data_IF_017650472206
#
_entry.id   IF_017650472206
#
_cell.length_a   1.000
_cell.length_b   1.000
_cell.length_c   1.000
_cell.angle_alpha   90.00
_cell.angle_beta   90.00
_cell.angle_gamma   90.00
#
_symmetry.space_group_name_H-M   'P 1'
#
loop_
_entity.id
_entity.type
_entity.pdbx_description
1 polymer ?
#
# COMPACT_ATOMS: atom_id res chain seq x y z
N UNK A 1 4.03 19.40 -28.61
CA UNK A 1 3.24 18.82 -29.84
C UNK A 1 3.19 18.11 -30.62
N UNK A 2 2.97 15.86 -30.50
CA UNK A 2 3.38 15.68 -30.89
C UNK A 2 1.45 14.74 -30.90
N UNK A 3 1.34 14.73 -31.75
CA UNK A 3 0.34 14.09 -32.13
C UNK A 3 0.14 12.43 -32.54
N UNK A 4 -0.48 11.44 -31.58
CA UNK A 4 0.08 9.70 -31.82
C UNK A 4 -1.24 9.46 -32.49
N UNK A 5 -1.38 10.06 -33.91
CA UNK A 5 -2.33 9.20 -34.70
C UNK A 5 -1.85 7.37 -34.21
N UNK A 6 -3.01 6.81 -33.12
CA UNK A 6 -2.71 5.04 -32.75
C UNK A 6 -4.06 4.81 -34.00
N UNK A 7 -3.43 3.93 -34.81
CA UNK A 7 -4.23 3.39 -35.86
C UNK A 7 -5.02 2.38 -35.30
N UNK A 8 -6.63 3.65 -35.40
CA UNK A 8 -8.22 2.36 -35.11
C UNK A 8 -8.48 1.59 -35.96
N UNK A 9 -8.08 0.36 -35.45
CA UNK A 9 -8.86 -1.01 -36.49
C UNK A 9 -10.33 -0.76 -36.58
N UNK A 10 -10.74 -0.79 -37.53
CA UNK A 10 -12.08 -0.99 -37.94
C UNK A 10 -12.71 -1.98 -37.68
N UNK A 11 -13.30 -2.33 -36.88
CA UNK A 11 -14.64 -3.89 -36.24
C UNK A 11 -14.72 -4.08 -37.98
N UNK A 12 -14.11 -5.48 -38.58
CA UNK A 12 -14.92 -6.23 -39.45
C UNK A 12 -16.23 -6.87 -39.18
N UNK A 13 -17.35 -6.81 -39.81
CA UNK A 13 -18.16 -7.60 -39.87
C UNK A 13 -19.07 -8.40 -38.55
N UNK A 14 -20.22 -7.73 -38.19
CA UNK A 14 -21.38 -8.21 -37.58
C UNK A 14 -21.71 -9.82 -38.51
N UNK A 15 -22.91 -10.69 -37.76
CA UNK A 15 -23.36 -11.18 -38.00
C UNK A 15 -25.13 -10.43 -37.57
N UNK A 16 -25.31 -10.22 -38.21
CA UNK A 16 -27.05 -9.74 -38.35
C UNK A 16 -28.14 -10.94 -37.11
N UNK A 17 -27.82 -9.73 -36.10
CA UNK A 17 -29.17 -10.10 -35.27
C UNK A 17 -29.76 -8.61 -34.02
N UNK A 18 -31.06 -8.26 -34.68
CA UNK A 18 -31.11 -6.96 -34.43
C UNK A 18 -31.83 -6.95 -33.35
N UNK A 19 -31.33 -6.86 -31.34
CA UNK A 19 -31.48 -6.72 -30.57
C UNK A 19 -31.40 -4.81 -30.36
N UNK A 20 -32.54 -3.76 -30.35
CA UNK A 20 -32.23 -2.56 -30.12
C UNK A 20 -31.72 -2.39 -28.54
N UNK A 21 -30.40 -3.36 -27.92
CA UNK A 21 -30.10 -3.24 -26.58
C UNK A 21 -29.56 -1.24 -26.95
N UNK A 22 -30.54 -0.61 -25.76
CA UNK A 22 -29.82 0.55 -25.41
C UNK A 22 -28.19 1.06 -25.83
N UNK A 23 -28.24 1.48 -27.33
CA UNK A 23 -27.05 1.85 -27.43
C UNK A 23 -26.15 2.80 -26.48
N UNK A 24 -26.93 3.50 -25.95
CA UNK A 24 -26.49 4.78 -25.00
C UNK A 24 -26.27 4.36 -24.05
N UNK A 25 -26.70 2.80 -23.54
CA UNK A 25 -26.27 2.59 -22.20
C UNK A 25 -25.02 2.30 -22.00
N UNK A 26 -25.06 1.06 -23.38
CA UNK A 26 -23.45 0.34 -23.48
C UNK A 26 -22.37 0.89 -24.02
N UNK A 27 -22.60 2.30 -24.29
CA UNK A 27 -21.00 2.79 -24.96
C UNK A 27 -21.23 4.14 -23.54
N UNK A 28 -21.70 4.18 -22.53
CA UNK A 28 -22.05 5.30 -21.11
C UNK A 28 -21.04 5.09 -20.49
N UNK A 29 -20.07 6.05 -20.12
CA UNK A 29 -18.99 6.20 -19.52
C UNK A 29 -19.94 6.11 -18.19
N UNK A 30 -20.73 6.64 -17.88
CA UNK A 30 -21.41 6.45 -16.43
C UNK A 30 -21.68 4.85 -16.18
N UNK A 31 -21.92 4.57 -17.17
CA UNK A 31 -22.56 2.99 -17.19
C UNK A 31 -21.11 2.12 -16.67
N UNK A 32 -20.03 2.46 -17.45
CA UNK A 32 -19.04 2.15 -17.01
C UNK A 32 -18.26 2.13 -15.42
N UNK A 33 -18.30 3.36 -15.03
CA UNK A 33 -18.36 3.59 -13.46
C UNK A 33 -18.87 2.94 -12.84
N UNK A 34 -20.28 2.61 -13.09
CA UNK A 34 -20.99 2.13 -12.21
C UNK A 34 -20.95 0.35 -12.17
N UNK A 35 -20.49 0.12 -12.95
CA UNK A 35 -19.80 -1.44 -13.29
C UNK A 35 -18.43 -1.96 -12.67
N UNK A 36 -17.83 -0.67 -12.67
CA UNK A 36 -16.59 -1.03 -11.91
C UNK A 36 -16.43 -0.60 -10.73
N UNK A 37 -17.76 0.42 -10.30
CA UNK A 37 -17.75 0.43 -9.05
C UNK A 37 -18.35 -0.46 -7.67
N UNK A 38 -19.55 -1.31 -8.73
CA UNK A 38 -19.94 -2.65 -8.47
C UNK A 38 -19.00 -3.95 -7.95
N UNK A 39 -17.89 -4.09 -9.29
CA UNK A 39 -17.21 -5.17 -9.55
C UNK A 39 -16.08 -4.44 -7.84
N UNK A 40 -15.92 -3.25 -7.87
CA UNK A 40 -14.65 -3.23 -6.39
C UNK A 40 -15.78 -3.55 -5.23
N UNK A 41 -16.86 -3.49 -5.06
CA UNK A 41 -17.66 -3.31 -3.99
C UNK A 41 -17.87 -4.90 -3.94
N UNK A 42 -18.23 -5.54 -4.95
CA UNK A 42 -18.18 -7.53 -4.56
C UNK A 42 -17.34 -7.97 -3.98
N UNK A 43 -16.03 -7.52 -4.70
CA UNK A 43 -14.51 -8.16 -4.39
C UNK A 43 -14.00 -7.74 -3.12
N UNK A 44 -14.46 -6.83 -2.50
CA UNK A 44 -13.87 -5.94 -1.12
C UNK A 44 -15.15 -6.31 -0.30
N UNK A 45 -16.07 -6.78 -0.15
CA UNK A 45 -17.08 -7.49 0.37
C UNK A 45 -16.72 -8.81 0.89
N UNK A 46 -16.36 -9.84 -0.99
CA UNK A 46 -16.00 -11.18 -0.46
C UNK A 46 -14.52 -11.18 0.44
N UNK A 47 -13.47 -10.29 0.04
CA UNK A 47 -12.39 -10.46 0.65
C UNK A 47 -12.46 -9.97 2.03
N UNK A 48 -13.53 -8.93 2.29
CA UNK A 48 -13.52 -8.29 3.96
C UNK A 48 -13.86 -9.60 4.66
N UNK A 49 -14.90 -10.48 4.32
CA UNK A 49 -15.93 -11.89 5.08
C UNK A 49 -14.71 -12.81 4.42
N UNK A 50 -14.11 -13.08 3.79
CA UNK A 50 -12.88 -13.92 3.76
C UNK A 50 -11.94 -13.65 4.89
N UNK A 51 -10.78 -12.54 5.03
CA UNK A 51 -10.75 -12.35 6.10
C UNK A 51 -10.76 -11.71 7.66
N UNK A 52 -12.39 -11.76 7.89
CA UNK A 52 -13.18 -12.19 9.30
C UNK A 52 -12.79 -13.50 9.38
N UNK A 53 -13.05 -14.28 8.56
CA UNK A 53 -13.76 -15.80 8.54
C UNK A 53 -12.21 -16.26 8.66
N UNK A 54 -11.17 -15.89 8.34
CA UNK A 54 -9.94 -16.69 8.91
C UNK A 54 -9.39 -16.04 9.70
N UNK A 55 -9.21 -14.64 10.40
CA UNK A 55 -9.20 -14.34 11.86
C UNK A 55 -9.98 -15.51 12.74
N UNK A 56 -11.50 -15.45 12.54
CA UNK A 56 -11.91 -16.33 13.42
C UNK A 56 -11.46 -17.60 13.27
N UNK A 57 -11.52 -18.24 12.30
CA UNK A 57 -11.00 -19.80 11.88
C UNK A 57 -9.74 -19.73 13.31
N UNK A 58 -8.33 -18.60 13.22
CA UNK A 58 -7.18 -18.96 13.92
C UNK A 58 -7.53 -18.56 15.59
N UNK A 59 -8.39 -17.73 15.30
CA UNK A 59 -8.60 -17.50 16.86
C UNK A 59 -9.05 -18.63 17.96
N UNK A 60 -10.01 -18.82 17.10
CA UNK A 60 -10.91 -20.76 17.69
C UNK A 60 -9.78 -21.60 18.12
N UNK A 61 -8.21 -21.67 17.27
CA UNK A 61 -7.66 -22.83 17.41
C UNK A 61 -6.92 -22.37 18.73
N UNK A 62 -6.96 -21.03 19.55
CA UNK A 62 -6.35 -20.87 20.69
C UNK A 62 -7.34 -21.13 21.90
N UNK A 63 -7.67 -22.20 22.12
CA UNK A 63 -8.61 -22.50 23.09
C UNK A 63 -8.02 -23.80 24.37
N UNK A 64 -6.59 -23.44 24.13
CA UNK A 64 -5.53 -24.40 25.18
C UNK A 64 -4.79 -23.59 26.29
N UNK A 65 -4.85 -23.06 27.19
CA UNK A 65 -3.76 -21.83 28.32
C UNK A 65 -2.98 -22.99 28.49
N UNK A 66 -1.93 -22.27 27.35
CA UNK A 66 -0.45 -22.24 27.82
C UNK A 66 0.18 -21.00 28.35
N UNK A 67 0.53 -20.48 29.44
CA UNK A 67 1.74 -19.67 29.69
C UNK A 67 2.83 -19.52 29.58
N UNK A 68 3.26 -18.43 28.12
CA UNK A 68 4.44 -18.19 28.06
C UNK A 68 4.48 -16.92 27.42
N UNK A 69 5.20 -15.92 27.89
CA UNK A 69 5.82 -15.11 27.18
C UNK A 69 5.26 -14.14 26.16
N UNK A 70 4.27 -13.29 26.85
CA UNK A 70 4.31 -11.94 24.98
C UNK A 70 5.31 -11.38 25.53
N UNK A 71 5.93 -11.49 24.49
CA UNK A 71 6.86 -10.22 23.94
C UNK A 71 6.01 -9.21 22.73
N UNK A 72 5.82 -8.15 23.35
CA UNK A 72 4.90 -7.20 22.53
C UNK A 72 5.03 -7.10 21.06
N UNK A 73 3.61 -7.07 20.47
CA UNK A 73 3.54 -7.15 19.35
C UNK A 73 2.41 -6.23 19.88
N UNK A 74 2.38 -4.73 18.90
CA UNK A 74 2.17 -3.43 19.09
C UNK A 74 0.49 -3.86 18.38
N UNK A 75 -0.54 -3.54 19.34
CA UNK A 75 -1.68 -2.84 18.77
C UNK A 75 -2.87 -4.17 18.69
N UNK A 76 -3.22 -4.99 19.08
CA UNK A 76 -4.69 -5.95 18.40
C UNK A 76 -6.06 -5.92 19.79
N UNK A 77 -6.09 -4.25 19.91
CA UNK A 77 -7.00 -4.27 20.34
C UNK A 77 -8.29 -2.99 20.40
N UNK A 78 -8.69 -3.10 18.60
CA UNK A 78 -9.48 -1.79 18.77
C UNK A 78 -10.34 -2.91 17.35
N UNK A 79 -11.25 -3.76 17.58
CA UNK A 79 -12.08 -4.11 16.69
C UNK A 79 -13.67 -4.94 17.38
N UNK A 80 -14.60 -3.72 17.23
CA UNK A 80 -16.07 -4.57 17.77
C UNK A 80 -16.29 -6.14 17.57
N UNK A 81 -16.61 -6.79 18.30
CA UNK A 81 -16.79 -8.41 18.21
C UNK A 81 -18.60 -7.99 17.73
N UNK A 82 -18.92 -8.40 16.66
CA UNK A 82 -20.30 -8.53 16.46
C UNK A 82 -20.65 -10.04 15.65
N UNK A 83 -21.24 -10.67 16.16
CA UNK A 83 -21.97 -11.41 14.97
C UNK A 83 -21.12 -12.59 14.13
N UNK A 84 -21.53 -14.18 14.23
CA UNK A 84 -22.63 -15.35 15.12
C UNK A 84 -21.84 -16.05 14.87
N UNK A 85 -22.32 -17.38 15.31
CA UNK A 85 -21.72 -19.30 15.47
C UNK A 85 -22.09 -19.82 14.14
N UNK A 86 -21.31 -20.14 14.00
CA UNK A 86 -21.95 -21.78 12.80
C UNK A 86 -20.96 -22.77 13.40
N UNK A 87 -21.60 -24.10 12.87
CA UNK A 87 -21.35 -25.27 13.71
C UNK A 87 -20.08 -25.96 13.09
N UNK A 88 -19.23 -26.47 13.94
CA UNK A 88 -18.00 -26.97 13.58
C UNK A 88 -18.33 -28.67 12.56
N UNK A 89 -17.25 -28.34 11.71
CA UNK A 89 -16.57 -29.97 10.95
C UNK A 89 -15.29 -30.01 11.12
N UNK A 90 -15.07 -31.67 11.69
CA UNK A 90 -14.03 -32.25 11.93
C UNK A 90 -13.52 -32.28 11.14
N UNK A 91 -11.85 -31.86 10.91
CA UNK A 91 -10.92 -32.67 10.29
C UNK A 91 -9.22 -32.38 10.82
N UNK A 92 -8.95 -33.45 10.81
CA UNK A 92 -7.42 -34.00 10.78
C UNK A 92 -6.47 -32.65 11.80
N UNK A 93 -5.75 -33.80 12.43
CA UNK A 93 -4.64 -33.25 13.71
C UNK A 93 -3.95 -32.36 12.69
N UNK A 94 -3.51 -32.68 10.79
CA UNK A 94 -2.17 -31.51 10.14
C UNK A 94 -2.90 -30.53 10.20
N UNK A 95 -4.43 -30.50 9.81
CA UNK A 95 -4.94 -29.24 10.07
C UNK A 95 -4.93 -28.15 11.04
N UNK A 96 -5.40 -29.08 12.18
CA UNK A 96 -5.50 -28.09 13.87
C UNK A 96 -3.76 -27.66 13.54
N UNK A 97 -2.55 -28.73 13.64
CA UNK A 97 -1.27 -27.91 13.33
C UNK A 97 -0.89 -26.62 12.68
N UNK A 98 -1.80 -26.80 11.37
CA UNK A 98 -1.11 -25.31 10.39
C UNK A 98 -2.25 -24.36 10.72
N UNK A 99 -3.56 -24.67 11.50
CA UNK A 99 -4.55 -23.75 11.90
C UNK A 99 -3.60 -22.78 13.18
N UNK A 100 -2.88 -23.72 14.07
CA UNK A 100 -2.23 -22.78 14.38
C UNK A 100 -0.84 -21.86 14.75
N UNK A 101 -0.63 -21.89 13.12
CA UNK A 101 1.14 -20.75 13.01
C UNK A 101 0.28 -19.65 12.76
N UNK A 102 0.95 -18.66 12.84
CA UNK A 102 0.69 -17.29 13.13
C UNK A 102 1.00 -16.85 11.47
N UNK A 103 2.53 -16.89 11.30
CA UNK A 103 3.06 -16.89 10.09
C UNK A 103 1.71 -17.05 8.05
N UNK A 104 1.22 -18.15 9.07
CA UNK A 104 0.16 -18.93 7.98
C UNK A 104 -0.92 -18.02 7.80
N UNK A 105 -1.63 -17.55 9.02
CA UNK A 105 -2.77 -16.72 8.67
C UNK A 105 -2.24 -15.57 8.30
N UNK A 106 -0.74 -15.01 8.14
CA UNK A 106 -0.37 -13.86 7.38
C UNK A 106 -0.21 -13.85 6.41
N UNK A 107 0.17 -15.12 5.71
CA UNK A 107 0.21 -15.38 4.15
C UNK A 107 -0.99 -15.71 3.28
N UNK A 108 -1.96 -16.50 4.37
CA UNK A 108 -3.68 -15.82 3.90
C UNK A 108 -4.41 -14.89 3.75
N UNK A 109 -3.60 -14.64 4.63
CA UNK A 109 -4.20 -12.45 4.37
C UNK A 109 -3.48 -11.98 3.13
N UNK A 110 -2.39 -11.92 3.10
CA UNK A 110 -1.45 -11.50 1.99
C UNK A 110 -2.55 -12.20 0.67
N UNK A 111 -2.76 -13.13 0.68
CA UNK A 111 -2.93 -14.06 -0.19
C UNK A 111 -4.75 -13.31 -1.07
N UNK A 112 -5.53 -13.05 0.19
CA UNK A 112 -6.45 -12.82 -0.22
C UNK A 112 -6.62 -10.89 -0.46
N UNK A 113 -5.89 -10.59 0.23
CA UNK A 113 -5.16 -8.80 -0.13
C UNK A 113 -5.05 -8.65 -1.72
N UNK A 114 -4.37 -9.60 -2.16
CA UNK A 114 -3.10 -10.05 -3.51
C UNK A 114 -4.82 -10.02 -4.46
N UNK A 115 -5.72 -10.68 -4.03
CA UNK A 115 -6.53 -10.96 -5.12
C UNK A 115 -7.17 -9.48 -5.00
N UNK A 116 -7.86 -8.96 -4.46
CA UNK A 116 -8.39 -7.45 -3.86
C UNK A 116 -7.88 -6.88 -4.89
N UNK A 117 -6.70 -6.22 -4.92
CA UNK A 117 -5.43 -5.49 -5.21
C UNK A 117 -5.84 -5.64 -6.70
N UNK A 118 -5.33 -6.86 -7.18
CA UNK A 118 -5.00 -7.56 -8.20
C UNK A 118 -6.42 -6.85 -9.54
N UNK A 119 -7.57 -8.16 -8.61
CA UNK A 119 -8.65 -7.81 -9.64
C UNK A 119 -9.45 -6.32 -9.88
N UNK A 120 -8.62 -5.41 -8.70
CA UNK A 120 -9.55 -3.91 -8.66
C UNK A 120 -8.72 -3.12 -9.37
N UNK A 121 -7.60 -3.83 -9.43
CA UNK A 121 -6.32 -3.02 -10.47
C UNK A 121 -6.73 -3.07 -11.72
N UNK A 122 -7.08 -4.09 -12.35
CA UNK A 122 -7.18 -4.78 -13.56
C UNK A 122 -8.36 -3.83 -14.26
N UNK A 123 -9.52 -3.98 -13.27
CA UNK A 123 -10.52 -2.57 -13.23
C UNK A 123 -10.23 -1.20 -13.51
N UNK A 124 -9.10 -0.75 -13.32
CA UNK A 124 -9.08 0.31 -13.81
C UNK A 124 -9.06 0.38 -15.26
N UNK A 125 -9.04 -0.55 -16.36
CA UNK A 125 -8.58 -0.30 -17.49
C UNK A 125 -10.09 -0.24 -18.24
N UNK A 126 -11.22 -0.26 -17.75
CA UNK A 126 -12.51 -0.24 -18.64
C UNK A 126 -12.26 1.44 -18.25
N UNK A 127 -11.74 2.27 -17.13
CA UNK A 127 -11.93 3.61 -17.07
C UNK A 127 -11.01 4.53 -18.08
N UNK A 128 -9.47 4.01 -17.64
CA UNK A 128 -8.54 4.40 -19.07
C UNK A 128 -9.50 4.72 -20.32
N UNK A 129 -10.11 3.44 -20.70
CA UNK A 129 -10.28 3.69 -22.25
C UNK A 129 -11.86 4.89 -22.29
N UNK A 130 -12.50 4.62 -21.14
CA UNK A 130 -13.46 5.28 -20.91
C UNK A 130 -13.09 7.21 -20.87
N UNK A 131 -12.03 7.55 -19.99
CA UNK A 131 -11.99 8.79 -19.62
C UNK A 131 -10.42 9.08 -19.52
N UNK A 132 -9.72 8.04 -20.20
CA UNK A 132 -8.31 8.76 -20.58
C UNK A 132 -6.93 8.49 -19.36
N UNK A 133 -6.41 9.42 -19.50
CA UNK A 133 -5.03 9.50 -18.68
C UNK A 133 -5.47 9.45 -17.53
N UNK A 134 -6.19 10.96 -17.13
CA UNK A 134 -6.71 11.12 -15.53
C UNK A 134 -7.74 10.62 -15.60
N UNK A 135 -9.21 9.91 -15.94
CA UNK A 135 -9.44 9.19 -15.37
C UNK A 135 -9.14 7.05 -14.88
N UNK A 136 -7.86 7.36 -15.25
CA UNK A 136 -6.99 5.98 -14.50
C UNK A 136 -6.56 6.61 -13.79
N UNK A 137 -5.92 7.74 -13.48
CA UNK A 137 -4.93 8.49 -12.98
C UNK A 137 -6.07 8.19 -11.01
N UNK A 138 -7.17 8.76 -11.77
CA UNK A 138 -8.27 9.07 -10.68
C UNK A 138 -9.00 7.58 -10.19
N UNK A 139 -8.56 6.68 -10.90
CA UNK A 139 -9.34 5.71 -10.68
C UNK A 139 -8.24 4.65 -9.46
N UNK A 140 -7.34 4.30 -10.05
CA UNK A 140 -5.65 4.46 -9.16
C UNK A 140 -5.71 4.79 -7.58
N UNK A 141 -6.43 5.97 -7.42
CA UNK A 141 -6.11 6.76 -6.41
C UNK A 141 -7.47 5.92 -5.69
N UNK A 142 -8.65 6.30 -6.31
CA UNK A 142 -9.94 5.84 -5.58
C UNK A 142 -9.71 4.15 -5.17
N UNK A 143 -8.77 3.23 -5.70
CA UNK A 143 -8.36 2.34 -5.87
C UNK A 143 -7.75 2.28 -4.36
N UNK A 144 -6.78 2.54 -4.39
CA UNK A 144 -5.55 3.04 -3.01
C UNK A 144 -6.68 3.72 -2.01
N UNK A 145 -7.15 4.52 -1.88
CA UNK A 145 -8.43 5.16 -0.62
C UNK A 145 -9.16 3.75 -0.03
N UNK A 146 -9.38 2.71 -1.15
CA UNK A 146 -10.43 1.81 -1.23
C UNK A 146 -9.43 0.97 -0.36
N UNK A 147 -8.47 0.70 -0.88
CA UNK A 147 -7.52 -0.63 0.03
C UNK A 147 -7.44 0.06 1.35
N UNK A 148 -6.73 1.02 1.44
CA UNK A 148 -6.34 1.75 2.93
C UNK A 148 -7.46 1.66 3.85
N UNK A 149 -8.97 1.53 3.26
CA UNK A 149 -10.23 1.31 4.30
C UNK A 149 -10.45 -0.17 4.80
N UNK A 150 -10.20 -1.22 3.96
CA UNK A 150 -10.46 -2.21 4.00
C UNK A 150 -9.08 -3.61 3.89
N UNK A 151 -8.05 -2.66 4.05
CA UNK A 151 -6.84 -3.44 4.92
C UNK A 151 -6.95 -4.13 6.54
N UNK A 152 -6.28 -5.32 6.45
CA UNK A 152 -6.60 -5.81 7.52
C UNK A 152 -5.11 -6.33 7.88
N UNK A 153 -4.46 -6.04 9.59
CA UNK A 153 -3.45 -7.02 10.01
C UNK A 153 -1.93 -6.77 9.06
N UNK A 154 -1.82 -5.90 8.44
CA UNK A 154 -0.60 -5.40 7.59
C UNK A 154 -0.65 -6.39 6.31
N UNK A 155 -1.63 -6.99 5.89
CA UNK A 155 -1.72 -7.45 4.40
C UNK A 155 -2.28 -6.78 3.28
N UNK A 156 -0.98 -6.25 2.78
CA UNK A 156 -1.38 -5.15 1.86
C UNK A 156 -1.17 -5.91 0.25
N UNK A 157 -1.37 -6.97 0.37
CA UNK A 157 -1.46 -7.38 -1.41
C UNK A 157 -0.40 -7.39 -2.40
N UNK A 158 0.73 -7.06 -1.95
CA UNK A 158 1.91 -6.48 -2.45
C UNK A 158 3.03 -7.89 -2.14
N UNK A 159 3.96 -8.15 -2.71
CA UNK A 159 5.56 -8.88 -2.39
C UNK A 159 6.30 -8.34 -1.88
N UNK A 160 6.09 -7.04 -2.14
CA UNK A 160 7.27 -5.96 -1.37
C UNK A 160 7.18 -5.85 0.33
N UNK A 161 5.44 -6.08 0.53
CA UNK A 161 5.54 -6.60 2.10
C UNK A 161 6.43 -7.92 2.72
N UNK A 162 5.79 -8.98 2.22
CA UNK A 162 6.72 -9.90 3.08
C UNK A 162 8.13 -9.76 2.76
N UNK A 163 8.90 -9.37 1.83
CA UNK A 163 10.14 -8.83 1.46
C UNK A 163 10.90 -7.81 2.67
N UNK A 164 9.68 -6.99 3.33
CA UNK A 164 10.34 -5.90 4.13
C UNK A 164 10.35 -6.67 5.64
N UNK A 165 9.28 -7.89 5.82
CA UNK A 165 9.23 -8.09 7.06
C UNK A 165 10.44 -8.90 7.17
N UNK A 166 11.35 -9.67 6.09
CA UNK A 166 11.95 -10.42 5.92
C UNK A 166 13.00 -8.98 6.55
N UNK A 167 13.57 -8.31 5.98
CA UNK A 167 14.80 -7.79 6.12
C UNK A 167 14.43 -6.79 7.30
N UNK A 168 13.47 -6.72 8.20
CA UNK A 168 13.26 -6.62 9.45
C UNK A 168 13.63 -7.33 10.78
N UNK A 169 13.59 -8.67 10.26
CA UNK A 169 13.52 -10.03 10.79
C UNK A 169 12.32 -10.71 11.90
N UNK A 170 11.05 -9.93 11.13
CA UNK A 170 9.75 -10.28 11.33
C UNK A 170 9.48 -12.01 11.14
N UNK A 171 10.22 -12.13 10.04
CA UNK A 171 9.69 -13.52 9.08
C UNK A 171 10.94 -14.14 8.48
N UNK A 172 10.62 -15.09 8.66
CA UNK A 172 11.97 -16.28 8.07
C UNK A 172 11.81 -16.30 6.97
N UNK A 173 13.07 -16.88 5.96
CA UNK A 173 13.17 -16.91 4.25
C UNK A 173 12.09 -17.57 4.01
N UNK A 174 11.65 -18.82 4.69
CA UNK A 174 10.57 -19.66 4.26
C UNK A 174 9.49 -19.20 3.92
N UNK A 175 8.72 -18.36 5.10
CA UNK A 175 7.64 -18.08 4.95
C UNK A 175 7.84 -16.87 3.57
N UNK A 176 8.50 -16.40 3.67
CA UNK A 176 9.00 -14.79 2.66
C UNK A 176 8.09 -15.66 1.55
N UNK A 177 9.19 -17.05 0.72
CA UNK A 177 8.85 -17.78 -0.38
C UNK A 177 7.27 -18.46 -0.43
N UNK A 178 7.07 -18.46 0.70
CA UNK A 178 5.33 -18.99 1.02
C UNK A 178 4.63 -17.81 0.39
N UNK A 179 4.83 -16.71 0.74
CA UNK A 179 4.23 -15.28 0.56
C UNK A 179 4.23 -15.00 -0.85
N UNK A 180 4.97 -15.21 -1.50
CA UNK A 180 5.08 -14.61 -2.64
C UNK A 180 4.33 -15.77 -3.52
N UNK A 181 4.78 -17.07 -3.48
CA UNK A 181 4.07 -18.03 -4.41
C UNK A 181 2.37 -17.75 -4.32
N UNK A 182 1.95 -17.53 -3.06
CA UNK A 182 0.70 -17.88 -2.42
C UNK A 182 -0.17 -16.49 -3.41
N UNK A 183 0.98 -15.20 -3.24
CA UNK A 183 0.76 -13.93 -3.81
C UNK A 183 0.52 -14.39 -5.20
N UNK A 184 1.64 -14.88 -5.79
CA UNK A 184 1.26 -14.89 -7.22
C UNK A 184 0.07 -15.86 -8.00
N UNK A 185 -0.40 -16.87 -7.19
CA UNK A 185 -1.38 -17.78 -7.07
C UNK A 185 -2.33 -16.96 -6.99
N UNK A 186 -3.08 -16.06 -6.47
CA UNK A 186 -3.83 -15.32 -5.91
C UNK A 186 -4.18 -14.15 -7.14
N UNK A 187 -2.53 -13.46 -7.32
CA UNK A 187 -2.83 -12.66 -8.41
C UNK A 187 -3.46 -13.16 -10.12
N UNK A 188 -3.10 -15.20 -9.85
CA UNK A 188 -3.86 -16.02 -10.85
C UNK A 188 -5.12 -15.50 -11.13
N UNK A 189 -5.66 -16.18 -9.87
CA UNK A 189 -6.71 -16.15 -9.05
C UNK A 189 -7.58 -14.70 -9.81
N UNK A 190 -6.91 -13.39 -9.34
CA UNK A 190 -7.51 -12.19 -9.64
C UNK A 190 -8.03 -12.07 -10.91
N UNK A 191 -6.84 -12.72 -11.81
CA UNK A 191 -6.81 -12.05 -13.25
C UNK A 191 -8.30 -13.46 -14.18
N UNK A 192 -8.36 -14.58 -13.39
CA UNK A 192 -9.89 -15.43 -14.14
C UNK A 192 -10.90 -14.87 -13.64
N UNK A 193 -10.83 -14.08 -12.37
CA UNK A 193 -11.88 -13.69 -11.97
C UNK A 193 -12.74 -12.35 -12.45
N UNK A 194 -11.61 -11.22 -13.18
CA UNK A 194 -12.13 -10.65 -14.34
C UNK A 194 -12.44 -11.14 -15.02
N UNK A 195 -11.51 -11.93 -15.69
CA UNK A 195 -11.88 -12.59 -17.22
C UNK A 195 -13.23 -12.73 -17.35
N UNK A 196 -14.01 -13.81 -16.24
CA UNK A 196 -15.23 -14.41 -16.26
C UNK A 196 -16.05 -12.78 -16.24
N UNK A 197 -15.77 -11.63 -15.38
CA UNK A 197 -16.36 -10.51 -15.19
C UNK A 197 -16.78 -9.54 -16.57
N UNK A 198 -15.50 -10.15 -17.64
CA UNK A 198 -15.34 -9.11 -18.94
C UNK A 198 -16.34 -9.78 -19.71
N UNK A 199 -16.41 -11.13 -19.17
CA UNK A 199 -17.08 -12.22 -20.71
C UNK A 199 -18.51 -11.46 -20.75
N UNK A 200 -18.88 -11.32 -19.64
CA UNK A 200 -20.44 -10.59 -19.35
C UNK A 200 -20.96 -9.40 -19.95
N UNK A 201 -19.85 -8.45 -20.51
CA UNK A 201 -19.77 -7.68 -21.85
C UNK A 201 -20.64 -6.49 -21.27
N UNK A 202 -20.39 -6.19 -20.06
CA UNK A 202 -21.27 -5.27 -19.17
C UNK A 202 -21.45 -3.49 -20.30
N UNK A 203 -20.23 -3.58 -20.36
CA UNK A 203 -20.21 -2.37 -21.83
C UNK A 203 -19.15 -2.35 -22.66
N UNK A 204 -19.02 -1.62 -23.44
CA UNK A 204 -18.22 -1.66 -24.77
C UNK A 204 -16.61 -1.95 -23.88
N UNK A 205 -16.44 -1.04 -23.33
CA UNK A 205 -14.78 -1.05 -22.89
C UNK A 205 -14.61 -2.52 -21.94
N UNK A 206 -15.64 -3.71 -21.45
CA UNK A 206 -15.64 -4.64 -20.55
C UNK A 206 -15.51 -5.59 -22.17
N UNK A 207 -16.27 -5.53 -22.90
CA UNK A 207 -15.72 -6.21 -24.13
C UNK A 207 -14.78 -6.27 -24.63
N UNK A 208 -14.24 -5.14 -25.02
CA UNK A 208 -12.65 -4.79 -25.76
C UNK A 208 -11.66 -5.76 -24.54
N UNK A 209 -11.52 -5.30 -23.35
CA UNK A 209 -10.85 -6.27 -22.82
C UNK A 209 -11.50 -7.35 -22.59
N UNK A 210 -12.28 -8.22 -22.59
CA UNK A 210 -12.29 -9.51 -22.60
C UNK A 210 -11.88 -9.89 -23.71
N UNK A 211 -12.03 -9.57 -25.00
CA UNK A 211 -11.51 -9.81 -26.71
C UNK A 211 -9.76 -9.79 -26.60
N UNK A 212 -9.26 -8.69 -25.75
CA UNK A 212 -7.97 -8.89 -25.32
C UNK A 212 -7.35 -10.19 -24.98
N UNK A 213 -7.97 -9.88 -23.74
CA UNK A 213 -7.94 -11.37 -22.66
C UNK A 213 -7.35 -12.59 -23.34
N UNK A 214 -8.83 -12.92 -24.62
CA UNK A 214 -8.86 -13.64 -24.79
C UNK A 214 -7.71 -14.02 -26.39
N UNK A 215 -7.73 -12.89 -26.79
CA UNK A 215 -6.67 -12.87 -27.62
C UNK A 215 -4.80 -12.75 -27.61
N UNK A 216 -4.61 -12.59 -25.92
CA UNK A 216 -3.44 -12.96 -25.40
C UNK A 216 -3.45 -14.36 -24.94
N UNK A 217 -4.12 -15.00 -25.11
CA UNK A 217 -4.03 -16.96 -25.30
C UNK A 217 -3.17 -17.33 -26.27
N UNK A 218 -3.01 -16.23 -27.50
CA UNK A 218 -2.89 -17.01 -28.28
C UNK A 218 -1.13 -16.19 -28.31
N UNK A 219 0.00 -16.87 -28.53
CA UNK A 219 0.99 -16.71 -28.45
C UNK A 219 1.81 -15.37 -29.33
N UNK A 220 1.02 -15.67 -30.88
CA UNK A 220 1.35 -14.84 -31.55
C UNK A 220 0.81 -13.62 -31.75
N UNK A 221 -0.29 -13.21 -31.19
CA UNK A 221 -0.67 -11.79 -31.34
C UNK A 221 -0.16 -11.22 -30.18
N UNK A 222 0.64 -11.46 -28.98
CA UNK A 222 1.21 -10.62 -27.84
C UNK A 222 1.80 -9.68 -28.28
N UNK A 223 3.12 -10.22 -29.47
CA UNK A 223 4.23 -9.02 -29.99
C UNK A 223 3.46 -8.01 -30.46
N UNK A 224 1.99 -7.75 -30.94
CA UNK A 224 1.41 -6.70 -31.35
C UNK A 224 0.90 -5.94 -30.52
N UNK A 225 0.72 -6.27 -29.19
CA UNK A 225 0.48 -5.37 -27.39
C UNK A 225 1.78 -4.20 -27.44
N UNK A 226 1.38 -3.04 -27.09
CA UNK A 226 2.35 -2.32 -26.53
C UNK A 226 2.83 -2.44 -25.17
N UNK A 227 4.01 -2.87 -24.66
CA UNK A 227 4.26 -2.68 -22.76
C UNK A 227 4.01 -1.79 -22.30
N UNK A 228 3.82 -2.14 -21.20
CA UNK A 228 4.08 -0.60 -20.42
C UNK A 228 5.53 0.21 -20.26
N UNK A 229 6.68 -1.02 -20.35
CA UNK A 229 7.69 -0.72 -20.28
C UNK A 229 8.27 0.21 -21.50
N UNK A 230 8.42 1.31 -21.35
CA UNK A 230 8.42 2.52 -22.44
C UNK A 230 9.88 2.89 -22.40
N UNK A 231 10.28 2.96 -21.54
CA UNK A 231 11.98 3.17 -21.32
C UNK A 231 13.27 2.66 -21.30
N UNK A 232 13.98 2.77 -21.56
CA UNK A 232 14.93 1.75 -20.98
C UNK A 232 14.86 0.81 -19.52
N UNK A 233 15.60 -0.32 -19.55
CA UNK A 233 15.30 -1.29 -18.60
C UNK A 233 16.05 -0.55 -17.45
N UNK A 234 17.15 -0.03 -17.28
CA UNK A 234 18.27 0.31 -15.92
C UNK A 234 17.13 1.79 -15.51
N UNK A 235 16.36 2.39 -16.56
CA UNK A 235 15.46 3.26 -15.85
C UNK A 235 13.94 2.82 -15.24
N UNK A 236 13.88 2.06 -16.41
CA UNK A 236 12.59 1.59 -15.61
C UNK A 236 12.87 0.96 -13.99
N UNK A 237 13.98 0.32 -13.67
CA UNK A 237 14.70 -0.28 -12.61
C UNK A 237 14.60 0.92 -11.77
N UNK A 238 15.07 1.96 -12.14
CA UNK A 238 15.20 3.08 -11.25
C UNK A 238 13.88 3.46 -10.69
N UNK A 239 12.76 3.75 -11.87
CA UNK A 239 11.63 4.17 -11.45
C UNK A 239 10.93 3.80 -10.32
N UNK A 240 10.87 2.25 -10.02
CA UNK A 240 10.12 1.17 -9.61
C UNK A 240 10.80 0.97 -8.47
N UNK A 241 12.44 1.36 -8.39
CA UNK A 241 12.74 1.10 -7.42
C UNK A 241 12.93 2.68 -6.13
N UNK A 242 12.63 3.89 -6.62
CA UNK A 242 12.50 5.27 -6.65
C UNK A 242 10.99 5.20 -6.11
N UNK A 243 9.77 4.67 -6.80
CA UNK A 243 8.66 4.69 -5.99
C UNK A 243 8.30 4.04 -5.08
N UNK A 244 8.90 2.41 -5.30
CA UNK A 244 8.69 1.59 -3.71
C UNK A 244 9.55 2.12 -2.42
N UNK A 245 10.89 3.09 -2.63
CA UNK A 245 11.62 3.28 -1.80
C UNK A 245 10.53 4.60 -1.13
N UNK A 246 10.05 5.50 -1.65
CA UNK A 246 9.06 6.68 -1.38
C UNK A 246 7.99 6.54 -0.54
N UNK A 247 6.86 5.06 -1.23
CA UNK A 247 6.10 4.79 -0.65
C UNK A 247 6.30 4.21 0.77
N UNK A 248 7.41 3.37 1.36
CA UNK A 248 7.52 2.69 2.54
C UNK A 248 8.08 4.20 2.83
N UNK A 249 9.22 4.87 3.06
CA UNK A 249 10.00 5.70 3.46
C UNK A 249 8.93 6.58 3.52
N UNK A 250 8.15 7.49 3.13
CA UNK A 250 6.99 8.15 3.95
C UNK A 250 6.26 7.51 4.90
N UNK A 251 5.90 6.58 4.97
CA UNK A 251 5.11 5.96 5.92
C UNK A 251 6.28 5.99 7.52
N UNK A 252 7.50 5.82 7.01
CA UNK A 252 8.33 5.57 8.83
C UNK A 252 8.46 6.72 8.69
N UNK A 253 8.99 8.14 7.58
CA UNK A 253 9.20 9.75 8.15
C UNK A 253 7.73 10.35 8.76
N UNK A 254 6.38 10.03 8.40
CA UNK A 254 5.91 10.30 9.03
C UNK A 254 5.26 9.87 10.38
N UNK A 255 5.32 8.81 10.96
CA UNK A 255 5.25 7.89 12.17
C UNK A 255 6.31 8.58 13.04
N UNK A 256 7.28 9.04 12.35
CA UNK A 256 8.82 9.26 13.02
C UNK A 256 8.40 11.13 13.92
N UNK A 257 7.87 12.26 12.78
CA UNK A 257 7.34 13.01 13.18
C UNK A 257 6.25 13.21 13.59
N UNK A 258 5.38 12.64 13.68
CA UNK A 258 3.89 12.58 14.46
C UNK A 258 4.63 12.05 15.80
N UNK A 259 5.20 11.09 15.79
CA UNK A 259 5.98 10.80 17.57
C UNK A 259 6.40 12.01 18.33
N UNK A 260 7.62 12.55 17.07
CA UNK A 260 8.32 13.47 17.73
C UNK A 260 7.16 15.01 18.38
N UNK A 261 6.31 15.31 17.36
CA UNK A 261 5.47 16.25 17.62
C UNK A 261 4.84 15.77 19.01
N UNK A 262 4.11 14.89 19.30
CA UNK A 262 3.56 14.43 20.20
C UNK A 262 4.06 14.85 21.54
N UNK A 263 5.60 14.08 21.42
CA UNK A 263 6.54 14.38 22.44
C UNK A 263 6.74 15.59 22.92
N UNK A 264 6.98 16.30 22.22
CA UNK A 264 6.90 17.70 22.33
C UNK A 264 5.66 18.44 22.91
N UNK A 265 4.53 18.33 22.22
CA UNK A 265 3.32 18.69 23.02
C UNK A 265 3.10 18.32 24.46
N UNK A 266 3.66 17.01 24.88
CA UNK A 266 3.29 16.61 25.99
C UNK A 266 4.50 17.22 26.83
N UNK A 267 5.51 17.67 26.36
CA UNK A 267 6.65 18.31 27.34
C UNK A 267 6.21 19.48 27.64
N UNK A 268 5.49 20.42 26.90
CA UNK A 268 5.28 21.65 26.68
C UNK A 268 4.05 21.86 27.60
N UNK A 269 3.31 20.79 27.28
CA UNK A 269 2.05 20.90 28.13
C UNK A 269 2.45 20.26 29.78
N UNK A 270 2.96 19.69 29.91
CA UNK A 270 3.83 19.49 31.53
C UNK A 270 4.69 20.61 32.19
N UNK A 271 5.93 21.47 31.54
CA UNK A 271 6.28 22.38 31.82
C UNK A 271 5.51 23.52 31.86
N UNK A 272 4.52 23.91 31.23
CA UNK A 272 3.55 25.01 31.46
C UNK A 272 2.14 24.57 32.94
N UNK A 273 2.09 23.03 33.12
CA UNK A 273 1.41 22.40 34.24
C UNK A 273 2.46 22.67 35.83
N UNK A 274 3.09 22.52 35.71
CA UNK A 274 4.68 22.28 36.64
C UNK A 274 4.55 23.99 36.68
N UNK A 275 4.52 25.11 36.04
CA UNK A 275 4.86 26.77 36.27
C UNK A 275 3.61 27.07 36.96
N UNK A 276 2.49 26.38 36.90
CA UNK A 276 0.96 26.57 37.65
C UNK A 276 0.82 25.95 39.25
N UNK A 277 1.81 25.37 39.12
CA UNK A 277 1.52 24.32 40.60
C UNK A 277 2.91 24.18 41.28
N UNK A 278 3.47 25.41 41.44
CA UNK A 278 4.26 25.34 42.49
C UNK A 278 4.37 25.32 43.75
N UNK A 279 3.69 24.17 44.38
CA UNK A 279 3.41 23.72 46.05
C UNK A 279 2.91 22.76 45.76
N UNK A 280 3.14 21.39 45.08
CA UNK A 280 3.15 20.41 46.03
C UNK A 280 4.47 19.17 44.93
N UNK A 281 4.97 18.63 46.48
CA UNK A 281 5.65 17.01 46.25
C UNK A 281 5.34 16.07 45.14
N UNK A 282 5.90 15.92 44.43
CA UNK A 282 5.39 14.60 43.47
C UNK A 282 6.71 13.28 44.02
N UNK A 283 5.99 12.08 44.47
CA UNK A 283 6.90 11.16 44.54
C UNK A 283 7.47 10.71 43.49
N UNK A 284 9.08 10.00 43.84
CA UNK A 284 9.34 9.46 42.85
C UNK A 284 8.97 7.93 42.51
N UNK A 285 8.26 7.60 41.71
CA UNK A 285 8.11 6.52 41.16
C UNK A 285 6.80 6.25 40.33
N UNK A 286 7.30 6.44 39.09
CA UNK A 286 6.45 6.00 37.69
C UNK A 286 7.06 6.64 36.53
N UNK A 287 8.09 6.17 36.23
CA UNK A 287 8.51 6.06 34.52
C UNK A 287 7.98 5.25 33.71
N UNK A 288 6.34 5.48 33.42
CA UNK A 288 5.91 4.40 31.97
C UNK A 288 5.89 5.43 31.04
N UNK A 289 6.47 6.16 30.65
CA UNK A 289 6.46 7.00 29.59
C UNK A 289 5.13 6.86 28.93
N UNK A 290 3.98 7.68 29.01
CA UNK A 290 3.11 8.22 28.57
C UNK A 290 2.67 7.45 27.13
N UNK A 291 2.70 5.95 26.78
CA UNK A 291 2.26 5.93 25.09
C UNK A 291 1.37 6.99 25.14
N UNK A 292 1.98 8.59 23.79
CA UNK A 292 0.65 9.46 23.19
C UNK A 292 0.14 8.71 22.17
N UNK A 293 -1.48 7.79 21.91
CA UNK A 293 -2.09 7.75 21.21
C UNK A 293 -2.04 8.95 20.30
N UNK A 294 -1.02 8.42 18.59
CA UNK A 294 -1.62 9.55 17.86
C UNK A 294 -3.29 9.73 17.31
N UNK A 295 -3.56 10.92 17.34
CA UNK A 295 -5.37 11.21 17.17
C UNK A 295 -5.24 11.25 15.82
N UNK A 296 -6.61 10.87 15.62
CA UNK A 296 -7.25 10.02 14.24
C UNK A 296 -6.81 11.05 13.55
N UNK A 297 -6.93 12.29 13.73
CA UNK A 297 -6.28 13.87 12.71
C UNK A 297 -5.07 13.64 12.47
N UNK A 298 -4.22 13.19 13.19
CA UNK A 298 -3.02 13.34 12.43
C UNK A 298 -2.42 11.77 11.49
N UNK A 299 -3.24 11.20 11.67
CA UNK A 299 -3.10 9.70 10.96
C UNK A 299 -3.77 9.81 9.48
N UNK A 300 -5.29 10.70 9.83
CA UNK A 300 -5.71 11.36 8.97
C UNK A 300 -4.46 11.78 7.69
N UNK A 301 -4.07 13.26 8.57
CA UNK A 301 -3.35 13.98 7.74
C UNK A 301 -2.04 13.82 6.69
N UNK A 302 -1.71 12.74 7.89
CA UNK A 302 -0.17 12.08 7.34
C UNK A 302 -0.58 11.29 6.22
N UNK A 303 -1.94 10.37 6.46
CA UNK A 303 -2.47 9.70 5.12
C UNK A 303 -2.40 10.14 3.95
N UNK A 304 -3.29 11.63 4.01
CA UNK A 304 -3.77 12.28 2.97
C UNK A 304 -2.35 12.14 1.99
N UNK A 305 -1.14 13.07 2.67
CA UNK A 305 -0.50 13.94 2.44
C UNK A 305 0.31 13.18 1.69
N UNK A 306 0.78 11.61 1.99
CA UNK A 306 1.42 10.56 1.41
C UNK A 306 0.86 9.84 0.15
N UNK A 307 -0.53 9.92 0.68
CA UNK A 307 -1.75 9.60 -0.88
C UNK A 307 -1.08 10.59 -2.10
N UNK A 308 -1.21 12.04 -1.66
CA UNK A 308 -0.94 12.85 -2.72
C UNK A 308 0.41 13.16 -3.44
N UNK A 309 1.65 12.21 -2.49
CA UNK A 309 2.47 12.31 -3.02
C UNK A 309 2.97 11.07 -3.61
N UNK A 310 2.46 10.00 -3.48
CA UNK A 310 2.59 8.63 -4.06
C UNK A 310 1.87 8.89 -5.58
N UNK A 311 0.74 9.33 -5.33
CA UNK A 311 -0.10 9.78 -7.09
C UNK A 311 0.35 10.63 -7.79
N UNK A 312 1.20 11.36 -7.10
CA UNK A 312 1.36 12.11 -8.42
C UNK A 312 3.03 11.62 -8.97
N UNK A 313 3.83 10.59 -8.13
CA UNK A 313 4.76 9.66 -8.92
C UNK A 313 4.46 8.91 -9.66
N UNK A 314 3.22 8.15 -9.11
CA UNK A 314 2.61 7.09 -10.36
C UNK A 314 1.56 7.99 -11.34
N UNK A 315 1.22 9.67 -11.47
CA UNK A 315 1.44 9.78 -12.76
C UNK A 315 2.68 10.14 -13.52
N UNK A 316 3.42 10.74 -13.10
CA UNK A 316 4.69 10.33 -13.85
C UNK A 316 4.91 9.08 -14.78
N UNK A 317 5.37 8.19 -13.09
CA UNK A 317 5.84 7.30 -13.78
C UNK A 317 4.48 6.07 -14.58
N UNK A 318 3.52 6.29 -15.06
CA UNK A 318 2.18 5.75 -15.74
C UNK A 318 2.93 5.32 -16.96
N UNK A 319 3.30 6.73 -17.57
CA UNK A 319 3.91 6.71 -19.16
C UNK A 319 5.11 5.49 -19.49
N UNK A 320 5.72 5.80 -17.98
CA UNK A 320 7.42 5.10 -18.63
C UNK A 320 7.20 3.67 -17.87
N UNK A 321 6.67 3.17 -16.87
CA UNK A 321 6.74 1.40 -16.46
C UNK A 321 5.12 1.49 -16.46
N UNK A 322 4.21 2.03 -16.26
CA UNK A 322 2.97 1.79 -15.48
C UNK A 322 2.98 2.21 -13.92
N UNK A 323 4.69 2.56 -13.54
CA UNK A 323 4.43 2.69 -11.90
C UNK A 323 3.84 2.11 -11.29
N UNK A 324 4.22 0.39 -11.33
CA UNK A 324 3.13 -0.53 -11.05
C UNK A 324 3.24 -0.91 -9.00
N UNK A 325 4.64 -0.79 -9.03
CA UNK A 325 5.24 -1.08 -7.18
C UNK A 325 4.96 -2.08 -6.64
N UNK A 326 3.83 -3.20 -7.51
CA UNK A 326 3.91 -4.26 -6.57
C UNK A 326 4.05 -4.98 -8.21
N UNK A 327 5.08 -6.19 -7.86
CA UNK A 327 5.13 -7.52 -8.31
C UNK A 327 4.23 -7.89 -9.05
N UNK A 328 3.41 -8.65 -8.12
CA UNK A 328 2.06 -9.20 -8.25
C UNK A 328 1.59 -8.87 -9.45
N UNK A 329 0.86 -7.32 -9.35
CA UNK A 329 0.81 -6.76 -9.65
C UNK A 329 0.64 -6.23 -11.28
N UNK A 330 2.05 -6.10 -11.42
CA UNK A 330 3.05 -6.06 -12.28
C UNK A 330 2.57 -7.34 -13.42
N UNK A 331 3.21 -8.29 -12.65
CA UNK A 331 3.26 -9.28 -13.68
C UNK A 331 1.90 -10.25 -14.04
N UNK A 332 0.77 -9.76 -13.41
CA UNK A 332 -0.41 -10.25 -14.50
C UNK A 332 -1.03 -9.00 -15.54
N UNK A 333 -0.47 -7.74 -15.53
CA UNK A 333 -0.83 -7.37 -16.21
C UNK A 333 0.24 -6.74 -17.37
N UNK A 334 1.50 -7.19 -17.34
CA UNK A 334 2.67 -6.45 -18.46
C UNK A 334 3.58 -8.07 -19.06
N UNK A 335 3.47 -9.11 -18.04
CA UNK A 335 3.82 -9.95 -18.52
C UNK A 335 3.36 -10.60 -19.46
N UNK A 336 4.74 -11.26 -20.29
CA UNK A 336 4.27 -11.54 -21.76
C UNK A 336 3.56 -10.79 -22.89
N UNK A 337 3.74 -9.24 -22.19
CA UNK A 337 3.48 -9.12 -23.42
C UNK A 337 4.03 -7.93 -24.03
N UNK A 338 3.92 -8.16 -25.43
CA UNK A 338 4.84 -6.79 -26.42
C UNK A 338 6.01 -7.60 -26.87
N UNK A 339 6.91 -6.84 -26.97
CA UNK A 339 8.52 -7.41 -27.18
C UNK A 339 9.39 -7.51 -25.61
N UNK A 340 8.85 -7.13 -25.04
CA UNK A 340 9.87 -7.04 -23.32
C UNK A 340 10.25 -8.42 -23.10
N UNK A 341 11.19 -8.34 -22.74
CA UNK A 341 11.88 -10.21 -22.73
C UNK A 341 11.54 -10.05 -21.10
N UNK A 342 11.05 -11.57 -20.78
CA UNK A 342 10.93 -12.07 -19.18
C UNK A 342 12.15 -11.71 -17.94
N UNK A 343 13.48 -11.93 -18.82
CA UNK A 343 14.41 -10.96 -18.09
C UNK A 343 14.09 -9.53 -17.31
N UNK A 344 13.89 -8.57 -18.42
CA UNK A 344 14.13 -7.12 -17.81
C UNK A 344 12.21 -7.04 -17.33
N UNK A 345 11.40 -7.90 -17.29
CA UNK A 345 10.14 -7.66 -16.50
C UNK A 345 10.60 -7.74 -15.12
N UNK A 346 11.28 -9.29 -14.91
CA UNK A 346 11.58 -9.30 -13.62
C UNK A 346 12.82 -8.37 -13.33
N UNK A 347 13.68 -7.52 -14.29
CA UNK A 347 14.22 -6.53 -13.31
C UNK A 347 13.23 -5.44 -12.81
N UNK A 348 13.01 -5.07 -13.93
CA UNK A 348 12.46 -3.51 -13.43
C UNK A 348 10.93 -3.73 -12.63
N UNK A 349 10.13 -4.81 -12.44
CA UNK A 349 9.05 -5.20 -11.92
C UNK A 349 9.31 -6.06 -10.40
N UNK A 350 10.45 -6.79 -10.14
CA UNK A 350 10.72 -7.46 -9.14
C UNK A 350 11.63 -6.71 -8.45
N UNK A 351 12.75 -6.62 -9.07
CA UNK A 351 13.96 -6.76 -8.50
C UNK A 351 13.80 -5.02 -8.01
N UNK A 352 13.45 -3.91 -9.06
CA UNK A 352 13.28 -2.09 -8.88
C UNK A 352 12.51 -2.25 -7.67
N UNK A 353 11.49 -2.66 -6.77
CA UNK A 353 10.53 -2.25 -6.43
C UNK A 353 10.99 -3.54 -4.36
N UNK A 354 12.02 -3.87 -5.07
CA UNK A 354 12.35 -4.94 -3.72
C UNK A 354 13.86 -3.91 -3.22
N UNK A 355 14.47 -3.90 -4.25
CA UNK A 355 15.73 -2.65 -4.25
C UNK A 355 15.14 -1.62 -3.32
N UNK A 356 14.20 -0.98 -3.93
CA UNK A 356 13.61 0.31 -3.07
C UNK A 356 12.82 0.42 -1.53
N UNK A 357 12.64 -1.11 -1.00
CA UNK A 357 12.02 -1.50 0.28
C UNK A 357 13.31 -1.73 0.84
N UNK A 358 14.67 -2.30 0.34
CA UNK A 358 15.52 -2.47 1.02
C UNK A 358 16.83 -1.13 1.19
N UNK A 359 16.41 -0.41 0.11
CA UNK A 359 16.81 1.43 0.63
C UNK A 359 16.34 1.61 1.80
N UNK A 360 15.11 1.64 1.95
CA UNK A 360 14.51 2.41 2.48
C UNK A 360 14.29 1.48 4.52
N UNK A 361 14.79 0.30 4.45
CA UNK A 361 15.27 -0.29 5.34
C UNK A 361 16.42 -0.05 5.81
N UNK A 362 17.11 0.20 5.05
CA UNK A 362 18.86 1.10 5.18
C UNK A 362 18.41 2.26 5.60
N UNK A 363 17.68 2.98 4.67
CA UNK A 363 17.68 4.65 5.09
C UNK A 363 17.03 4.66 6.93
N UNK A 364 16.12 3.92 7.19
CA UNK A 364 15.79 3.86 8.71
C UNK A 364 16.24 3.64 9.34
N UNK A 365 17.51 2.64 9.37
CA UNK A 365 18.01 2.54 10.51
C UNK A 365 19.89 3.89 10.77
N UNK A 366 19.98 4.23 9.02
CA UNK A 366 20.47 5.64 9.22
C UNK A 366 19.54 7.09 10.17
N UNK A 367 17.97 6.93 9.54
CA UNK A 367 17.48 7.94 10.11
C UNK A 367 16.86 8.21 11.47
N UNK A 368 17.52 6.39 12.47
CA UNK A 368 17.08 6.78 13.39
C UNK A 368 18.40 6.91 14.35
N UNK A 369 19.67 6.65 13.60
CA UNK A 369 20.75 7.10 14.50
C UNK A 369 21.29 8.30 14.64
N UNK A 370 20.91 9.03 12.92
CA UNK A 370 21.47 10.19 13.20
C UNK A 370 20.41 11.62 13.35
N UNK A 371 18.93 11.10 13.23
CA UNK A 371 17.68 12.30 13.88
C UNK A 371 17.91 12.90 15.06
N UNK A 372 17.94 11.78 15.91
CA UNK A 372 18.37 13.06 17.23
C UNK A 372 19.36 13.42 17.34
N UNK A 373 20.56 13.27 16.23
CA UNK A 373 21.95 13.85 16.36
C UNK A 373 21.08 15.19 15.78
N UNK A 374 20.63 15.62 14.48
CA UNK A 374 20.51 16.78 14.12
C UNK A 374 19.25 17.48 15.27
N UNK A 375 18.22 16.64 15.09
CA UNK A 375 17.51 17.67 16.19
C UNK A 375 17.95 18.19 17.65
N UNK A 376 19.07 17.67 17.90
CA UNK A 376 19.66 18.30 19.27
C UNK A 376 21.00 19.22 19.14
N UNK A 377 20.97 18.69 17.50
CA UNK A 377 22.58 20.01 16.94
C UNK A 377 21.02 21.44 16.70
N UNK A 378 19.82 21.43 15.96
CA UNK A 378 18.82 22.32 16.12
C UNK A 378 18.41 23.37 16.86
N UNK A 379 18.25 22.06 18.16
CA UNK A 379 18.01 22.78 19.47
C UNK A 379 18.79 23.42 20.06
N UNK A 380 20.39 23.20 20.17
CA UNK A 380 21.44 23.68 20.45
C UNK A 380 21.65 24.97 19.97
N UNK A 381 21.27 25.20 18.49
CA UNK A 381 21.56 26.68 18.05
C UNK A 381 20.73 27.52 18.24
N UNK A 382 19.07 26.73 18.73
CA UNK A 382 18.29 27.69 19.37
C UNK A 382 18.24 28.34 20.80
N UNK A 383 19.44 27.87 21.54
CA UNK A 383 19.53 27.91 23.11
C UNK A 383 20.95 28.63 23.15
N UNK A 384 21.32 29.50 21.99
CA UNK A 384 22.29 30.34 22.49
C UNK A 384 22.09 31.53 22.79
N UNK A 385 22.27 31.67 23.82
CA UNK A 385 21.42 33.44 24.41
C UNK A 385 22.58 34.25 23.45
N UNK A 386 21.82 35.13 23.31
CA UNK A 386 22.66 36.63 22.82
C UNK A 386 23.18 37.27 23.98
N UNK A 387 24.26 36.82 24.08
CA UNK A 387 25.22 37.76 25.71
C UNK A 387 25.31 38.92 24.84
N UNK A 388 24.58 39.67 25.36
CA UNK A 388 24.60 41.37 25.26
C UNK A 388 25.72 41.71 26.34
N UNK A 389 26.68 41.54 25.78
CA UNK A 389 28.08 42.57 26.59
C UNK A 389 28.01 44.18 26.05
N UNK A 390 27.13 44.79 27.12
CA UNK A 390 27.28 46.12 27.62
C UNK A 390 27.33 46.21 29.22
N UNK A 391 28.26 46.27 29.27
CA UNK A 391 28.86 47.43 30.76
C UNK A 391 30.56 47.43 30.87
N UNK A 392 30.58 48.54 30.56
CA UNK A 392 31.53 49.68 31.58
C UNK A 392 32.82 50.32 30.67
N UNK A 393 32.00 51.79 30.83
CA UNK A 393 33.23 52.94 30.21
C UNK A 393 32.82 54.13 30.39
N UNK A 394 32.93 54.85 31.61
CA UNK A 394 33.58 55.90 32.39
C UNK A 394 32.74 56.73 33.29
N UNK A 395 33.56 56.86 34.41
CA UNK A 395 33.44 57.87 35.45
C UNK A 395 34.73 58.28 35.87
N UNK A 396 35.35 59.15 35.06
CA UNK A 396 36.75 60.09 35.18
C UNK A 396 36.43 60.90 36.09
N UNK A 397 37.35 61.10 37.40
CA UNK A 397 37.60 62.10 38.29
C UNK A 397 37.11 63.60 38.01
N UNK A 398 37.13 63.80 39.65
CA UNK A 398 37.46 65.31 40.12
C UNK A 398 37.44 65.13 41.43
N UNK A 399 38.79 65.12 41.75
CA UNK A 399 39.02 65.96 43.38
C UNK A 399 38.53 67.28 43.36
N UNK A 400 37.45 68.06 44.53
CA UNK A 400 38.64 68.66 45.57
C UNK A 400 38.40 68.26 46.93
#
# INVERSE_FOLDING_TARGET
MITIEGKKRTPMNKPNESVELNESMYTSGAATILAVAVFWTIISLTSWIIKNLLIWLFDNSKSQPSQESTHNIIGLNSIPRLLVTFPSISSNFILEKFRSTPQLLLVLMDAVATVEQCACSLECWPIREAFGYWGVLTAIGLNSIRTCVFLTLDAYGSPCNPWYRYLIGQVQPIWMVISWTAQLLSASIALEICKYWWSWRVTIYHSDRYDIAVDMLNPQNLVNYQPDLNVAVWIGFICEAFGAFVEFYLAILFLCALENWNSQCTRTAIQTTSSSVANSEIPAGSQTSPNCDLSRKQFLASFILRFLINITLVAYGLTWTGMYLNPANAFIQSWGLGTVSPIHHIIVYWLGPMFGVWLCVTAEKWTYEYTPKIIASISAQHHSPEVNNHNHGNGKCRSD
#
